data_IF_125626578623
#
_entry.id   IF_125626578623
#
_cell.length_a   1.000
_cell.length_b   1.000
_cell.length_c   1.000
_cell.angle_alpha   90.00
_cell.angle_beta   90.00
_cell.angle_gamma   90.00
#
_symmetry.space_group_name_H-M   'P 1'
#
loop_
_entity.id
_entity.type
_entity.pdbx_description
1 polymer ?
#
# COMPACT_ATOMS: atom_id res chain seq x y z
N UNK A 1 3.84 18.95 6.32
CA UNK A 1 3.92 18.03 4.97
C UNK A 1 2.36 17.65 4.21
N UNK A 2 2.49 17.60 2.74
CA UNK A 2 1.34 17.42 2.35
C UNK A 2 1.43 15.70 1.87
N UNK A 3 0.65 15.33 2.40
CA UNK A 3 0.33 13.91 1.86
C UNK A 3 0.17 13.54 0.06
N UNK A 4 0.74 12.40 0.04
CA UNK A 4 0.93 12.09 -1.58
C UNK A 4 0.97 10.12 -1.91
N UNK A 5 -0.35 10.32 -2.67
CA UNK A 5 -0.71 8.82 -3.05
C UNK A 5 0.40 8.27 -3.66
N UNK A 6 1.41 8.90 -4.90
CA UNK A 6 1.80 8.49 -5.46
C UNK A 6 3.16 8.18 -5.09
N UNK A 7 3.97 8.42 -3.76
CA UNK A 7 4.75 8.47 -2.44
C UNK A 7 4.77 6.99 -1.78
N UNK A 8 3.27 7.31 -1.07
CA UNK A 8 2.80 5.85 -0.67
C UNK A 8 2.85 4.62 -1.54
N UNK A 9 2.64 4.52 -2.63
CA UNK A 9 2.53 3.70 -3.66
C UNK A 9 4.18 3.08 -4.14
N UNK A 10 4.82 4.43 -4.35
CA UNK A 10 5.79 4.25 -4.21
C UNK A 10 6.68 3.32 -3.34
N UNK A 11 6.95 3.92 -1.95
CA UNK A 11 6.88 3.55 -0.81
C UNK A 11 6.70 1.55 -0.81
N UNK A 12 5.34 1.58 -0.45
CA UNK A 12 4.75 0.14 -0.44
C UNK A 12 5.72 -0.76 -1.92
N UNK A 13 5.90 -0.30 -2.92
CA UNK A 13 6.84 -1.32 -4.14
C UNK A 13 8.12 -1.35 -3.91
N UNK A 14 9.03 -0.43 -3.38
CA UNK A 14 9.92 -0.39 -2.69
C UNK A 14 10.45 -1.50 -1.42
N UNK A 15 9.21 -1.11 -0.72
CA UNK A 15 9.18 -2.10 0.70
C UNK A 15 9.12 -3.74 -0.41
N UNK A 16 8.20 -3.59 -0.71
CA UNK A 16 7.47 -5.16 -1.35
C UNK A 16 8.79 -5.82 -1.69
N UNK A 17 9.50 -5.23 -2.95
CA UNK A 17 10.99 -5.46 -3.64
C UNK A 17 12.07 -6.20 -2.22
N UNK A 18 12.38 -4.71 -1.71
CA UNK A 18 13.06 -5.19 -0.64
C UNK A 18 13.19 -6.19 0.57
N UNK A 19 11.57 -6.50 0.71
CA UNK A 19 11.27 -8.06 1.76
C UNK A 19 11.20 -9.00 0.62
N UNK A 20 10.99 -9.23 -0.72
CA UNK A 20 11.14 -10.41 -1.62
C UNK A 20 12.48 -10.65 -1.63
N UNK A 21 13.16 -9.79 -1.98
CA UNK A 21 14.91 -9.89 -1.93
C UNK A 21 15.39 -10.47 -0.69
N UNK A 22 15.34 -9.67 0.17
CA UNK A 22 16.32 -10.27 1.65
C UNK A 22 15.42 -12.09 2.15
N UNK A 23 14.10 -12.08 1.25
CA UNK A 23 13.66 -13.64 2.07
C UNK A 23 13.85 -14.40 0.67
N UNK A 24 13.87 -14.16 -0.62
CA UNK A 24 14.63 -14.94 -1.89
C UNK A 24 13.44 -15.04 -2.11
N UNK A 25 12.02 -14.61 -2.37
CA UNK A 25 11.09 -14.95 -3.13
C UNK A 25 11.31 -14.04 -4.23
N UNK A 26 11.33 -14.99 -5.56
CA UNK A 26 11.37 -14.46 -7.10
C UNK A 26 9.81 -14.18 -7.46
N UNK A 27 9.69 -12.62 -7.78
CA UNK A 27 8.76 -12.63 -8.89
C UNK A 27 8.94 -11.58 -10.14
N UNK A 28 8.39 -11.51 -11.03
CA UNK A 28 8.58 -10.72 -12.16
C UNK A 28 8.52 -9.41 -12.31
N UNK A 29 8.74 -8.49 -12.96
CA UNK A 29 8.45 -7.19 -13.16
C UNK A 29 6.86 -6.92 -12.97
N UNK A 30 5.99 -7.47 -13.66
CA UNK A 30 4.74 -7.59 -14.46
C UNK A 30 3.76 -7.67 -12.70
N UNK A 31 4.81 -8.95 -11.82
CA UNK A 31 4.11 -8.50 -10.66
C UNK A 31 3.98 -7.12 -10.01
N UNK A 32 5.16 -6.20 -9.65
CA UNK A 32 4.80 -5.11 -9.30
C UNK A 32 4.25 -4.18 -10.05
N UNK A 33 4.18 -4.14 -11.59
CA UNK A 33 3.03 -3.17 -12.49
C UNK A 33 2.16 -3.50 -12.13
N UNK A 34 1.61 -4.70 -11.79
CA UNK A 34 0.04 -5.21 -11.62
C UNK A 34 -0.35 -4.85 -10.26
N UNK A 35 0.48 -5.02 -8.96
CA UNK A 35 0.05 -3.83 -7.78
C UNK A 35 -0.07 -2.85 -7.93
N UNK A 36 1.21 -1.90 -8.60
CA UNK A 36 1.26 -0.78 -8.49
C UNK A 36 -0.19 -0.16 -9.61
N UNK A 37 -0.64 -0.76 -10.31
CA UNK A 37 -2.02 0.14 -11.46
C UNK A 37 -2.84 -0.52 -10.36
N UNK A 38 -3.17 -1.91 -9.48
CA UNK A 38 -4.56 -2.01 -8.36
C UNK A 38 -4.17 -0.80 -7.01
N UNK A 39 -2.97 -0.47 -6.65
CA UNK A 39 -3.10 0.62 -5.77
C UNK A 39 -3.23 1.97 -6.47
N UNK A 40 -3.08 2.37 -7.75
CA UNK A 40 -3.11 3.78 -8.13
C UNK A 40 -4.41 3.67 -8.39
N UNK A 41 -5.26 2.94 -9.02
CA UNK A 41 -7.00 2.95 -9.31
C UNK A 41 -7.15 2.77 -8.11
N UNK A 42 -7.36 2.43 -6.67
CA UNK A 42 -7.95 2.60 -5.74
C UNK A 42 -7.78 3.56 -4.93
N UNK A 43 -6.44 3.89 -5.05
CA UNK A 43 -6.04 4.98 -3.92
C UNK A 43 -6.08 6.55 -4.63
N UNK A 44 -6.15 6.53 -6.15
CA UNK A 44 -6.70 7.68 -6.85
C UNK A 44 -8.33 7.88 -6.38
N UNK A 45 -8.94 7.35 -5.92
CA UNK A 45 -10.50 7.59 -5.35
C UNK A 45 -10.57 8.45 -4.20
N UNK A 46 -11.22 9.36 -4.14
CA UNK A 46 -11.66 10.29 -2.57
C UNK A 46 -11.52 9.22 -1.55
N UNK A 47 -11.76 9.48 -0.32
CA UNK A 47 -11.48 8.78 0.38
C UNK A 47 -12.87 7.76 1.24
N UNK A 48 -14.12 8.58 0.87
CA UNK A 48 -14.81 8.20 0.90
C UNK A 48 -15.29 6.92 0.08
N UNK A 49 -14.66 6.92 -1.28
CA UNK A 49 -14.59 6.15 -2.08
C UNK A 49 -14.16 4.93 -1.79
N UNK A 50 -12.79 4.93 -1.71
CA UNK A 50 -11.68 3.91 -1.54
C UNK A 50 -12.64 2.77 -0.46
N UNK A 51 -12.23 1.56 -1.39
CA UNK A 51 -12.99 0.48 -0.55
C UNK A 51 -11.99 -0.31 0.40
N UNK A 52 -10.68 -0.46 -0.09
CA UNK A 52 -9.63 -1.34 0.89
C UNK A 52 -8.47 0.09 1.60
N UNK A 53 -8.07 -0.11 2.25
CA UNK A 53 -6.95 0.05 2.77
C UNK A 53 -5.84 -0.35 1.86
N UNK A 54 -4.59 0.36 1.87
CA UNK A 54 -3.55 0.06 1.16
C UNK A 54 -2.35 -1.02 1.62
N UNK A 55 -2.86 -1.13 2.70
CA UNK A 55 -2.56 -2.65 3.51
C UNK A 55 -3.67 -3.63 3.28
N UNK A 56 -4.98 -3.70 3.16
CA UNK A 56 -5.34 -4.81 2.44
C UNK A 56 -5.51 -5.29 1.28
N UNK A 57 -5.25 -4.35 0.33
CA UNK A 57 -4.84 -4.15 -1.30
C UNK A 57 -3.34 -5.31 -1.64
N UNK A 58 -2.55 -4.66 -0.66
CA UNK A 58 -1.31 -5.37 -0.63
C UNK A 58 -1.20 -7.30 -0.16
N UNK A 59 -1.96 -7.51 0.71
CA UNK A 59 -1.77 -8.60 1.90
C UNK A 59 -2.74 -9.32 0.56
N UNK A 60 -3.95 -8.88 0.23
CA UNK A 60 -5.07 -9.39 -0.59
C UNK A 60 -4.33 -9.85 -2.09
N UNK A 61 -3.39 -8.80 -2.51
CA UNK A 61 -2.48 -9.44 -3.51
C UNK A 61 -1.74 -10.36 -3.70
N UNK A 62 -0.90 -10.24 -2.27
CA UNK A 62 0.22 -11.30 -2.47
C UNK A 62 -0.06 -12.75 -2.16
N UNK A 63 -1.21 -12.76 -1.40
CA UNK A 63 -2.06 -14.22 -1.14
C UNK A 63 -2.39 -14.41 -2.63
N UNK A 64 -2.93 -14.24 -3.60
CA UNK A 64 -3.69 -14.43 -4.17
C UNK A 64 -2.90 -15.02 -5.96
N UNK A 65 -1.52 -14.22 -5.67
CA UNK A 65 -0.69 -14.17 -6.90
C UNK A 65 -0.07 -15.34 -6.37
N UNK A 66 0.66 -15.62 -5.24
CA UNK A 66 2.01 -16.18 -4.57
C UNK A 66 0.97 -17.54 -4.21
N UNK A 67 -0.11 -17.83 -3.52
CA UNK A 67 -0.77 -18.73 -3.12
C UNK A 67 -0.45 -19.27 -1.98
N UNK A 68 0.04 -18.29 -1.08
CA UNK A 68 0.87 -18.36 0.39
C UNK A 68 0.34 -17.49 1.33
N UNK A 69 0.04 -18.21 2.46
CA UNK A 69 -0.73 -17.21 3.54
C UNK A 69 0.62 -16.10 4.13
N UNK A 70 1.61 -15.43 3.43
CA UNK A 70 2.48 -14.38 3.47
C UNK A 70 1.55 -13.43 4.24
N UNK A 71 1.95 -13.20 5.56
CA UNK A 71 0.82 -12.06 6.30
C UNK A 71 2.30 -11.38 6.17
N UNK A 72 2.08 -9.99 5.45
CA UNK A 72 3.68 -9.15 5.93
C UNK A 72 2.74 -7.93 6.39
N UNK A 73 3.36 -7.71 7.14
CA UNK A 73 3.13 -6.27 8.11
C UNK A 73 4.02 -5.03 7.59
N UNK A 74 3.50 -3.94 7.57
CA UNK A 74 4.06 -2.41 7.38
C UNK A 74 5.33 -2.47 8.16
N UNK A 75 5.70 -3.36 9.38
CA UNK A 75 6.92 -2.95 9.78
C UNK A 75 8.09 -3.66 9.13
N UNK A 76 7.72 -4.44 8.11
CA UNK A 76 8.58 -5.37 7.30
C UNK A 76 9.23 -5.06 5.95
N UNK A 77 8.11 -3.73 5.74
CA UNK A 77 8.32 -3.09 4.88
C UNK A 77 9.29 -2.18 4.51
N UNK A 78 9.60 -1.74 5.71
CA UNK A 78 10.73 -0.55 5.79
C UNK A 78 9.90 0.89 6.72
N UNK A 79 10.81 1.80 7.42
CA UNK A 79 9.87 2.84 8.58
C UNK A 79 9.55 3.54 7.66
N UNK A 80 9.91 4.08 6.36
CA UNK A 80 9.28 5.35 5.41
C UNK A 80 7.91 4.45 4.99
N UNK A 81 7.16 3.36 4.50
CA UNK A 81 5.88 2.83 4.53
C UNK A 81 5.30 3.03 5.58
N UNK A 82 5.59 2.70 6.79
CA UNK A 82 5.08 3.10 7.67
C UNK A 82 4.86 4.61 8.15
N UNK A 83 5.28 5.44 8.19
CA UNK A 83 5.37 7.05 8.15
C UNK A 83 4.27 7.38 6.84
N UNK A 84 4.50 6.58 6.20
CA UNK A 84 3.12 6.71 4.55
C UNK A 84 1.43 6.65 4.77
N UNK A 85 1.68 5.46 5.80
CA UNK A 85 0.81 4.81 6.10
C UNK A 85 0.08 5.50 7.04
N UNK A 86 0.82 5.94 8.45
CA UNK A 86 0.51 7.07 9.32
C UNK A 86 -0.25 8.54 8.33
N UNK A 87 0.54 9.08 7.64
CA UNK A 87 0.10 10.20 7.52
C UNK A 87 -1.48 9.91 6.15
N UNK A 88 -1.70 8.97 5.46
CA UNK A 88 -2.39 8.29 5.12
C UNK A 88 -3.90 8.16 5.78
N UNK A 89 -4.00 7.78 7.18
CA UNK A 89 -4.93 7.36 7.63
C UNK A 89 -5.04 8.63 8.17
N UNK A 90 -4.01 9.64 8.72
CA UNK A 90 -4.61 11.02 9.45
C UNK A 90 -5.07 11.88 8.24
N UNK A 91 -4.62 11.68 7.16
CA UNK A 91 -5.33 12.77 5.91
C UNK A 91 -7.21 12.23 5.97
N UNK A 92 -7.09 10.53 5.39
CA UNK A 92 -8.32 10.73 5.61
C UNK A 92 -9.05 10.05 6.95
N UNK A 93 -8.61 10.58 7.92
CA UNK A 93 -9.25 11.12 9.25
C UNK A 93 -9.95 12.37 8.93
N UNK A 94 -8.97 13.68 8.93
CA UNK A 94 -9.82 14.56 8.62
C UNK A 94 -10.30 15.19 7.65
N UNK A 95 -10.79 14.58 6.32
CA UNK A 95 -11.35 14.25 5.16
C UNK A 95 -12.55 13.66 5.46
N UNK A 96 -13.10 12.85 6.75
CA UNK A 96 -14.46 12.72 7.18
C UNK A 96 -14.78 13.11 8.34
N UNK A 97 -13.92 14.20 8.99
CA UNK A 97 -13.99 15.27 10.29
C UNK A 97 -14.65 17.04 9.45
N UNK A 98 -13.69 17.04 8.34
CA UNK A 98 -14.09 18.59 7.62
C UNK A 98 -15.25 18.16 6.83
N UNK A 99 -15.78 16.85 6.54
CA UNK A 99 -17.35 16.97 5.96
C UNK A 99 -18.15 16.54 6.94
N UNK A 100 -18.20 16.80 8.62
CA UNK A 100 -19.15 16.53 9.51
C UNK A 100 -19.58 17.93 10.11
N UNK A 101 -19.37 19.03 9.05
CA UNK A 101 -20.06 19.94 9.43
C UNK A 101 -20.99 20.94 8.06
#
# INVERSE_FOLDING_TARGET
MNFQFSELVSQIIKGLKSYFEKNQIEVNENFYEELMNILNIELSKPFNKQTFTPTQILNDYIKNELKEDLKITPHELGSELNNSLILWGIEKAKYFNDKSI
#
